data_IF_259096821107
#
_entry.id   IF_259096821107
#
_cell.length_a   1.000
_cell.length_b   1.000
_cell.length_c   1.000
_cell.angle_alpha   90.00
_cell.angle_beta   90.00
_cell.angle_gamma   90.00
#
_symmetry.space_group_name_H-M   'P 1'
#
loop_
_entity.id
_entity.type
_entity.pdbx_description
1 polymer ?
#
# COMPACT_ATOMS: atom_id res chain seq x y z
N UNK A 1 18.40 30.69 68.38
CA UNK A 1 18.77 31.50 66.99
C UNK A 1 19.24 30.15 66.32
N UNK A 2 18.12 30.28 65.55
CA UNK A 2 18.84 30.11 63.51
C UNK A 2 20.09 29.14 64.03
N UNK A 3 20.05 28.57 62.70
CA UNK A 3 19.05 28.59 61.41
C UNK A 3 19.49 26.99 60.14
N UNK A 4 18.36 27.32 59.81
CA UNK A 4 18.14 26.14 58.25
C UNK A 4 18.98 24.88 57.94
N UNK A 5 18.16 23.89 58.11
CA UNK A 5 18.45 22.87 57.20
C UNK A 5 17.17 22.47 56.09
N UNK A 6 16.84 22.73 54.98
CA UNK A 6 16.23 22.47 53.95
C UNK A 6 16.34 21.40 53.28
N UNK A 7 15.30 20.50 54.04
CA UNK A 7 15.26 18.88 53.39
C UNK A 7 13.80 19.31 52.42
N UNK A 8 13.99 19.16 50.81
CA UNK A 8 13.11 18.90 50.35
C UNK A 8 12.48 17.47 50.11
N UNK A 9 11.02 17.33 50.43
CA UNK A 9 10.64 16.16 50.85
C UNK A 9 10.36 15.35 48.95
N UNK A 10 11.04 14.10 48.70
CA UNK A 10 10.61 12.97 47.31
C UNK A 10 9.05 13.45 47.20
N UNK A 11 8.37 14.18 46.18
CA UNK A 11 7.64 13.54 45.82
C UNK A 11 7.78 12.86 44.57
N UNK A 12 7.43 11.37 44.39
CA UNK A 12 7.92 10.43 43.88
C UNK A 12 6.15 10.15 43.42
N UNK A 13 5.44 10.28 42.68
CA UNK A 13 4.09 10.09 41.90
C UNK A 13 3.06 10.84 40.90
N UNK A 14 4.16 11.10 40.07
CA UNK A 14 3.23 11.78 38.55
C UNK A 14 4.29 11.17 37.51
N UNK A 15 4.72 10.31 37.74
CA UNK A 15 5.54 10.09 35.87
C UNK A 15 5.47 8.62 35.40
N UNK A 16 4.16 7.84 35.79
CA UNK A 16 4.08 6.41 35.15
C UNK A 16 2.82 6.84 34.56
N UNK A 17 2.12 7.57 34.29
CA UNK A 17 0.99 7.63 33.55
C UNK A 17 0.84 7.87 32.11
N UNK A 18 2.18 8.79 31.51
CA UNK A 18 2.11 9.51 29.91
C UNK A 18 3.24 8.38 29.19
N UNK A 19 3.80 6.99 29.71
CA UNK A 19 4.38 6.35 29.38
C UNK A 19 3.68 5.03 28.43
N UNK A 20 2.44 5.65 28.61
CA UNK A 20 1.95 3.85 27.52
C UNK A 20 0.97 5.21 26.14
N UNK A 21 2.06 6.04 25.42
CA UNK A 21 1.39 5.91 24.19
C UNK A 21 2.57 4.68 23.40
N UNK A 22 1.17 3.68 22.79
CA UNK A 22 1.59 2.55 22.75
C UNK A 22 2.39 2.34 20.88
N UNK A 23 3.68 2.12 21.42
CA UNK A 23 4.69 2.04 20.56
C UNK A 23 3.95 1.16 19.16
N UNK A 24 3.82 1.77 18.21
CA UNK A 24 2.89 1.02 17.07
C UNK A 24 4.10 0.81 15.74
N UNK A 25 5.06 0.97 16.15
CA UNK A 25 6.54 0.38 15.58
C UNK A 25 6.79 -1.08 15.95
N UNK A 26 6.25 -1.28 16.84
CA UNK A 26 6.15 -2.80 17.24
C UNK A 26 4.77 -3.76 16.17
N UNK A 27 3.96 -2.56 16.26
CA UNK A 27 2.94 -3.92 15.61
C UNK A 27 2.96 -4.18 14.07
N UNK A 28 3.60 -3.06 13.13
CA UNK A 28 3.85 -3.34 12.04
C UNK A 28 5.04 -4.50 11.21
N UNK A 29 6.16 -4.29 12.41
CA UNK A 29 7.53 -4.65 11.91
C UNK A 29 7.38 -6.58 12.85
N UNK A 30 6.86 -5.63 13.84
CA UNK A 30 6.56 -7.39 14.97
C UNK A 30 5.59 -8.29 14.96
N UNK A 31 4.59 -7.98 14.00
CA UNK A 31 3.40 -8.58 13.87
C UNK A 31 2.98 -9.18 12.06
N UNK A 32 3.10 -7.72 10.99
CA UNK A 32 2.18 -8.08 10.28
C UNK A 32 3.14 -8.73 9.29
N UNK A 33 4.40 -8.03 9.51
CA UNK A 33 5.56 -8.34 8.80
C UNK A 33 6.58 -9.01 9.35
N UNK A 34 6.45 -9.72 10.64
CA UNK A 34 6.72 -10.26 11.29
C UNK A 34 7.20 -12.21 10.62
N UNK A 35 8.53 -12.48 10.21
CA UNK A 35 8.64 -13.75 10.10
C UNK A 35 9.45 -14.85 10.48
N UNK A 36 9.25 -15.89 11.31
CA UNK A 36 9.76 -16.99 11.96
C UNK A 36 11.14 -17.51 10.72
N UNK A 37 12.34 -17.22 11.26
CA UNK A 37 12.77 -18.53 10.40
C UNK A 37 12.84 -20.12 11.02
N UNK A 38 12.47 -20.73 9.80
CA UNK A 38 12.63 -22.19 10.32
C UNK A 38 14.08 -22.56 9.87
N UNK A 39 14.52 -22.10 8.93
CA UNK A 39 15.91 -22.47 7.75
C UNK A 39 16.46 -22.17 7.24
N UNK A 40 17.87 -22.22 6.47
CA UNK A 40 17.73 -21.48 5.49
C UNK A 40 16.98 -21.07 4.34
N UNK A 41 16.25 -20.25 3.99
CA UNK A 41 15.67 -19.49 2.81
C UNK A 41 14.43 -20.23 3.13
N UNK A 42 13.97 -20.34 4.27
CA UNK A 42 12.85 -20.73 4.51
C UNK A 42 12.13 -20.02 5.62
N UNK A 43 10.99 -19.84 5.88
CA UNK A 43 10.37 -18.47 6.84
C UNK A 43 8.70 -19.06 7.16
N UNK A 44 8.47 -18.72 8.08
CA UNK A 44 7.09 -18.88 8.76
C UNK A 44 6.03 -17.31 9.18
N UNK A 45 5.24 -16.86 8.57
CA UNK A 45 3.82 -15.83 9.03
C UNK A 45 2.84 -16.74 9.23
N UNK A 46 2.87 -16.36 10.81
CA UNK A 46 1.58 -16.73 11.60
C UNK A 46 0.74 -15.81 11.91
N UNK A 47 1.17 -14.13 12.13
CA UNK A 47 0.06 -13.48 11.90
C UNK A 47 -0.37 -12.89 11.21
N UNK A 48 -1.86 -13.08 10.61
CA UNK A 48 -2.46 -12.67 9.89
C UNK A 48 -3.55 -11.40 10.02
N UNK A 49 -3.28 -10.14 9.55
CA UNK A 49 -4.74 -9.31 9.52
C UNK A 49 -6.18 -9.85 8.28
N UNK A 50 -6.37 -10.19 8.92
CA UNK A 50 -8.25 -10.73 8.01
C UNK A 50 -8.76 -9.83 7.87
N UNK A 51 -8.92 -9.29 6.93
CA UNK A 51 -10.08 -8.32 6.07
C UNK A 51 -11.18 -9.06 6.21
N UNK A 52 -12.33 -7.95 6.64
CA UNK A 52 -13.25 -8.86 6.82
C UNK A 52 -14.28 -9.58 5.30
N UNK A 53 -13.42 -9.56 4.01
CA UNK A 53 -13.57 -10.52 3.24
C UNK A 53 -13.25 -12.31 3.70
N UNK A 54 -12.27 -12.29 5.07
CA UNK A 54 -11.97 -13.67 5.62
C UNK A 54 -11.04 -14.50 4.90
N UNK A 55 -10.57 -13.23 3.89
CA UNK A 55 -9.18 -13.82 3.52
C UNK A 55 -7.82 -13.80 3.44
N UNK A 56 -6.76 -14.07 3.85
CA UNK A 56 -5.47 -13.38 3.89
C UNK A 56 -5.47 -12.00 3.10
N UNK A 57 -5.15 -11.33 3.34
CA UNK A 57 -4.63 -9.72 2.60
C UNK A 57 -3.73 -9.71 1.73
N UNK A 58 -3.72 -9.49 0.77
CA UNK A 58 -2.82 -9.79 -0.68
C UNK A 58 -1.23 -9.03 0.00
N UNK A 59 -1.47 -7.70 0.07
CA UNK A 59 -0.56 -6.45 0.61
C UNK A 59 0.64 -7.50 1.52
N UNK A 60 -0.41 -8.41 2.61
CA UNK A 60 0.20 -9.10 3.30
C UNK A 60 1.37 -10.23 3.21
N UNK A 61 0.98 -11.03 1.96
CA UNK A 61 1.56 -12.06 1.55
C UNK A 61 2.45 -11.57 0.80
N UNK A 62 2.34 -9.96 -0.13
CA UNK A 62 3.60 -9.67 -1.01
C UNK A 62 4.52 -9.05 -0.01
N UNK A 63 4.10 -8.35 1.24
CA UNK A 63 5.79 -7.64 2.11
C UNK A 63 5.92 -9.15 3.13
N UNK A 64 5.43 -9.78 3.09
CA UNK A 64 5.95 -11.05 4.11
C UNK A 64 6.98 -11.80 2.59
N UNK A 65 6.39 -12.19 1.50
CA UNK A 65 7.35 -12.32 0.60
C UNK A 65 8.57 -11.46 0.09
N UNK A 66 8.36 -10.31 0.24
CA UNK A 66 9.55 -9.93 0.23
C UNK A 66 10.63 -9.44 1.53
N UNK A 67 10.21 -9.46 2.81
CA UNK A 67 11.24 -9.92 3.73
C UNK A 67 11.89 -11.08 3.67
N UNK A 68 11.51 -12.00 3.08
CA UNK A 68 12.00 -13.30 3.32
C UNK A 68 13.30 -13.09 2.28
N UNK A 69 12.68 -12.71 0.82
CA UNK A 69 13.74 -12.52 -0.13
C UNK A 69 15.04 -11.44 0.07
N UNK A 70 14.45 -10.45 0.85
CA UNK A 70 15.09 -9.31 1.12
C UNK A 70 16.27 -9.80 2.74
N UNK A 71 16.31 -10.87 3.41
CA UNK A 71 17.08 -11.66 3.86
C UNK A 71 17.84 -12.35 3.53
N UNK A 72 17.50 -13.02 2.41
CA UNK A 72 18.10 -13.63 1.23
C UNK A 72 19.13 -13.21 0.84
N UNK A 73 19.37 -11.93 0.66
CA UNK A 73 20.50 -11.16 -0.06
C UNK A 73 21.67 -10.10 0.73
N UNK A 74 22.70 -10.04 -0.16
CA UNK A 74 23.34 -8.94 1.10
C UNK A 74 23.34 -7.44 1.67
N UNK A 75 23.76 -7.08 2.47
CA UNK A 75 23.03 -5.51 3.03
C UNK A 75 23.29 -4.46 2.00
N UNK A 76 24.06 -4.83 1.00
CA UNK A 76 24.73 -3.77 -0.08
C UNK A 76 23.71 -3.37 -1.40
N UNK A 77 22.15 -4.75 -1.44
CA UNK A 77 21.71 -4.81 -2.51
C UNK A 77 20.25 -4.25 -2.08
N UNK A 78 19.66 -3.30 -2.68
CA UNK A 78 18.30 -3.20 -2.48
C UNK A 78 16.90 -3.69 -3.94
N UNK A 79 16.03 -3.84 -3.26
CA UNK A 79 15.08 -4.33 -4.13
C UNK A 79 14.54 -2.99 -5.09
N UNK A 80 15.03 -3.19 -6.44
CA UNK A 80 14.40 -2.46 -7.30
C UNK A 80 13.14 -3.00 -8.02
N UNK A 81 12.51 -4.07 -8.15
CA UNK A 81 11.47 -4.61 -8.84
C UNK A 81 10.70 -5.70 -8.00
N UNK A 82 9.63 -6.17 -8.35
CA UNK A 82 8.84 -6.99 -7.87
C UNK A 82 7.79 -7.43 -8.84
N UNK A 83 7.79 -8.67 -8.83
CA UNK A 83 6.63 -9.55 -9.65
C UNK A 83 5.86 -10.73 -9.07
N UNK A 84 4.42 -10.59 -8.53
CA UNK A 84 4.08 -11.50 -7.69
C UNK A 84 2.44 -12.24 -8.71
N UNK A 85 2.42 -13.42 -8.60
CA UNK A 85 0.84 -13.62 -8.78
C UNK A 85 0.17 -14.29 -8.03
N UNK A 86 -1.08 -14.24 -7.78
CA UNK A 86 -1.99 -14.82 -6.72
C UNK A 86 -2.32 -15.95 -7.09
N UNK A 87 -1.80 -17.15 -6.90
CA UNK A 87 -2.32 -18.50 -7.55
C UNK A 87 -3.39 -19.31 -6.90
N UNK A 88 -4.00 -18.84 -5.55
CA UNK A 88 -4.98 -19.16 -4.96
C UNK A 88 -4.96 -18.37 -3.77
N UNK A 89 -6.37 -18.40 -3.07
CA UNK A 89 -7.11 -17.77 -2.01
C UNK A 89 -5.94 -18.51 -0.55
N UNK A 90 -5.50 -17.17 0.17
CA UNK A 90 -5.36 -17.75 1.57
C UNK A 90 -5.73 -18.07 2.47
N UNK A 91 -6.00 -19.36 3.46
CA UNK A 91 -6.63 -19.19 4.65
C UNK A 91 -6.05 -18.46 5.95
N UNK A 92 -6.75 -17.48 6.39
CA UNK A 92 -6.16 -16.57 7.76
C UNK A 92 -5.96 -17.53 8.77
N UNK A 93 -6.22 -18.87 9.11
CA UNK A 93 -6.37 -19.62 10.16
C UNK A 93 -4.81 -20.73 10.02
N UNK A 94 -4.04 -20.37 8.92
CA UNK A 94 -3.55 -21.18 8.93
C UNK A 94 -1.92 -20.58 8.07
N UNK A 95 -0.94 -21.02 8.94
CA UNK A 95 0.23 -20.29 8.84
C UNK A 95 0.69 -20.10 7.35
N UNK A 96 1.52 -19.61 6.91
CA UNK A 96 2.26 -19.23 5.33
C UNK A 96 3.19 -19.92 5.40
N UNK A 97 3.96 -20.27 4.71
CA UNK A 97 5.32 -20.92 4.60
C UNK A 97 5.98 -20.29 3.47
N UNK A 98 7.01 -19.21 3.47
CA UNK A 98 7.88 -18.30 2.24
C UNK A 98 9.01 -19.69 1.87
N UNK A 99 9.39 -20.09 1.16
CA UNK A 99 10.06 -20.51 0.64
C UNK A 99 11.00 -19.83 -0.52
N UNK A 100 12.11 -19.94 -0.21
CA UNK A 100 13.08 -18.63 -1.45
C UNK A 100 14.23 -19.59 -2.15
N UNK A 101 14.07 -19.76 -2.82
CA UNK A 101 14.60 -19.88 -4.20
C UNK A 101 15.92 -18.24 -4.57
N UNK A 102 17.23 -18.81 -4.46
CA UNK A 102 18.40 -18.28 -4.93
C UNK A 102 18.03 -18.02 -6.53
N UNK A 103 17.60 -17.74 -7.50
CA UNK A 103 17.80 -17.93 -8.75
C UNK A 103 19.06 -17.19 -9.24
N UNK A 104 19.88 -15.86 -8.67
CA UNK A 104 20.78 -15.59 -9.16
C UNK A 104 21.66 -14.93 -8.10
N UNK A 105 22.53 -15.23 -7.77
CA UNK A 105 23.94 -13.52 -7.18
C UNK A 105 25.00 -13.55 -8.43
N UNK A 106 25.15 -12.47 -8.91
CA UNK A 106 25.85 -11.54 -10.23
C UNK A 106 26.36 -10.36 -8.93
N UNK A 107 27.42 -9.88 -10.21
CA UNK A 107 27.87 -9.21 -9.36
C UNK A 107 27.37 -7.70 -9.37
N UNK A 108 26.08 -7.22 -9.80
CA UNK A 108 25.49 -6.18 -9.63
C UNK A 108 24.05 -6.70 -9.00
N UNK A 109 23.16 -7.71 -9.63
CA UNK A 109 21.89 -8.04 -9.11
C UNK A 109 21.77 -8.92 -8.97
N UNK A 110 20.99 -9.50 -7.89
CA UNK A 110 20.51 -10.49 -7.45
C UNK A 110 19.19 -10.76 -7.57
N UNK A 111 18.44 -12.67 -8.07
CA UNK A 111 17.58 -12.55 -8.35
C UNK A 111 16.84 -13.41 -7.12
N UNK A 112 15.44 -13.34 -6.64
CA UNK A 112 15.33 -14.35 -5.45
C UNK A 112 13.82 -14.50 -6.12
N UNK A 113 12.96 -15.99 -6.04
CA UNK A 113 11.86 -16.55 -6.31
C UNK A 113 11.70 -17.32 -5.27
N UNK A 114 10.33 -16.85 -4.96
CA UNK A 114 9.48 -16.96 -3.58
C UNK A 114 8.33 -17.49 -3.73
N UNK A 115 8.07 -18.63 -2.62
CA UNK A 115 6.88 -18.93 -3.13
C UNK A 115 5.78 -19.06 -1.07
N UNK A 116 4.83 -18.69 -1.55
CA UNK A 116 4.00 -18.67 -0.05
C UNK A 116 3.26 -19.76 -0.42
N UNK A 117 3.39 -20.67 0.88
CA UNK A 117 2.79 -21.86 0.61
C UNK A 117 1.94 -22.19 1.61
N UNK A 118 0.49 -22.79 1.51
CA UNK A 118 -0.44 -23.36 2.14
C UNK A 118 -0.52 -24.60 2.34
N UNK A 119 -0.76 -25.82 2.89
CA UNK A 119 -1.44 -26.91 2.98
C UNK A 119 -0.67 -27.71 1.13
N UNK A 120 0.85 -27.27 1.47
CA UNK A 120 1.70 -27.46 0.46
C UNK A 120 1.15 -27.46 -0.74
N UNK A 121 0.72 -26.32 -1.12
CA UNK A 121 0.33 -25.11 -2.30
C UNK A 121 0.60 -23.91 -2.45
N UNK A 122 1.26 -23.62 -3.51
CA UNK A 122 1.50 -22.14 -3.79
C UNK A 122 0.40 -21.49 -3.69
N UNK A 123 0.23 -20.07 -3.11
CA UNK A 123 -0.87 -19.36 -2.98
C UNK A 123 -0.21 -18.12 -2.97
N UNK A 124 1.06 -17.83 -3.29
CA UNK A 124 1.23 -17.11 -4.00
C UNK A 124 2.76 -16.96 -4.88
N UNK A 125 3.27 -16.68 -6.13
CA UNK A 125 5.02 -16.76 -6.53
C UNK A 125 5.22 -15.61 -6.54
N UNK A 126 6.10 -15.00 -6.00
CA UNK A 126 6.72 -13.71 -6.25
C UNK A 126 8.29 -13.74 -6.62
N UNK A 127 8.63 -13.00 -7.95
CA UNK A 127 9.97 -12.87 -8.64
C UNK A 127 10.42 -11.15 -8.11
N UNK A 128 11.46 -11.14 -7.33
CA UNK A 128 12.32 -9.98 -6.72
C UNK A 128 13.44 -10.28 -7.07
N UNK A 129 14.06 -9.01 -7.80
CA UNK A 129 15.16 -8.21 -8.16
C UNK A 129 15.56 -7.22 -7.57
N UNK A 130 17.16 -7.42 -7.18
CA UNK A 130 17.69 -6.54 -6.10
C UNK A 130 19.22 -6.13 -6.90
N UNK A 131 19.39 -4.79 -6.47
CA UNK A 131 20.38 -4.40 -7.40
C UNK A 131 21.27 -3.66 -6.20
N UNK A 132 22.60 -3.38 -6.44
CA UNK A 132 23.43 -2.51 -5.63
C UNK A 132 23.53 -0.83 -5.93
N UNK A 133 23.34 -0.33 -5.28
CA UNK A 133 23.21 1.41 -4.83
C UNK A 133 24.10 1.66 -6.09
N UNK A 134 23.77 2.47 -6.66
CA UNK A 134 24.98 2.82 -8.08
C UNK A 134 24.18 3.99 -8.62
N UNK A 135 24.75 5.16 -8.62
CA UNK A 135 24.60 6.33 -8.92
C UNK A 135 24.45 6.17 -10.63
N UNK A 136 23.88 7.07 -10.97
CA UNK A 136 22.87 7.13 -12.60
C UNK A 136 23.31 8.62 -12.74
N UNK A 137 23.91 8.67 -14.10
CA UNK A 137 24.18 9.96 -15.43
C UNK A 137 22.63 10.50 -15.41
N UNK A 138 21.26 9.34 -15.17
CA UNK A 138 20.66 10.11 -16.08
C UNK A 138 19.37 9.85 -15.03
N UNK A 139 18.44 11.28 -15.10
CA UNK A 139 17.41 11.35 -13.80
C UNK A 139 16.30 11.87 -14.43
N UNK A 140 15.08 11.52 -14.37
CA UNK A 140 13.88 12.34 -14.72
C UNK A 140 12.94 11.64 -14.04
N UNK A 141 12.01 12.00 -14.03
CA UNK A 141 10.17 11.71 -13.22
C UNK A 141 9.06 12.38 -13.84
N UNK A 142 8.03 12.31 -13.98
CA UNK A 142 6.79 12.71 -14.07
C UNK A 142 6.90 13.65 -12.95
N UNK A 143 6.17 15.08 -13.19
CA UNK A 143 5.89 16.16 -12.08
C UNK A 143 4.80 15.51 -10.62
N UNK A 144 4.55 15.47 -9.56
CA UNK A 144 3.95 15.04 -8.65
C UNK A 144 2.83 15.78 -9.10
N UNK A 145 1.54 15.67 -9.25
CA UNK A 145 0.21 15.95 -9.07
C UNK A 145 0.25 17.48 -7.91
N UNK A 146 -0.58 18.50 -8.43
CA UNK A 146 -1.12 19.44 -7.02
C UNK A 146 -2.27 18.72 -6.42
N UNK A 147 -2.28 18.54 -4.84
CA UNK A 147 -3.20 17.91 -4.32
C UNK A 147 -2.98 19.19 -3.26
N UNK A 148 -4.23 19.23 -2.28
CA UNK A 148 -3.81 19.59 -0.83
C UNK A 148 -3.24 18.62 0.16
N UNK A 149 -2.32 19.12 1.07
CA UNK A 149 -1.62 18.47 1.80
C UNK A 149 -2.61 17.74 3.06
N UNK A 150 -1.83 16.88 3.61
CA UNK A 150 -2.49 15.58 4.04
C UNK A 150 -3.31 16.33 5.36
N UNK A 151 -2.57 17.68 6.01
CA UNK A 151 -2.69 17.86 7.39
C UNK A 151 -4.23 18.68 6.97
N UNK A 152 -5.06 19.41 5.73
CA UNK A 152 -6.16 19.69 5.45
C UNK A 152 -6.92 18.62 5.15
N UNK A 153 -6.71 17.47 5.28
CA UNK A 153 -7.56 16.15 4.58
C UNK A 153 -8.06 15.52 5.85
N UNK A 154 -9.35 14.77 5.58
CA UNK A 154 -10.18 14.50 6.70
C UNK A 154 -9.74 12.52 6.38
N UNK A 155 -8.94 11.83 7.42
CA UNK A 155 -8.87 10.21 7.99
C UNK A 155 -10.26 9.60 6.90
N UNK A 156 -9.52 8.27 6.53
CA UNK A 156 -11.04 7.51 6.47
C UNK A 156 -12.31 7.32 7.88
N UNK A 157 -11.60 6.98 8.96
CA UNK A 157 -12.51 7.33 10.77
C UNK A 157 -13.02 8.54 10.10
N UNK A 158 -13.02 9.95 10.25
CA UNK A 158 -13.59 10.93 10.20
C UNK A 158 -14.48 11.38 9.19
N UNK A 159 -14.57 10.55 8.20
CA UNK A 159 -15.30 10.48 7.26
C UNK A 159 -16.27 9.52 7.47
N UNK A 160 -16.30 8.49 7.91
CA UNK A 160 -17.45 7.87 8.50
C UNK A 160 -17.81 8.02 9.63
N UNK A 161 -17.65 8.74 10.44
CA UNK A 161 -18.01 9.46 11.50
C UNK A 161 -18.95 10.74 10.71
N UNK A 162 -18.08 11.73 9.77
CA UNK A 162 -19.23 12.67 9.13
C UNK A 162 -20.45 11.96 7.93
N UNK A 163 -20.54 11.01 7.47
CA UNK A 163 -21.45 9.84 6.86
C UNK A 163 -22.24 9.89 8.27
N UNK A 164 -21.90 9.21 9.14
CA UNK A 164 -22.80 8.51 10.80
C UNK A 164 -23.58 9.63 11.14
N UNK A 165 -22.96 11.08 11.15
CA UNK A 165 -24.09 12.22 11.57
C UNK A 165 -25.40 12.37 10.61
N UNK A 166 -25.60 12.47 9.45
CA UNK A 166 -26.29 12.15 8.44
C UNK A 166 -27.42 11.77 8.89
N UNK A 167 -29.09 12.69 9.39
CA UNK A 167 -30.13 12.12 9.65
C UNK A 167 -30.50 11.66 8.95
N UNK A 168 -30.40 11.42 7.54
CA UNK A 168 -31.16 10.49 6.95
C UNK A 168 -30.54 9.23 6.42
N UNK A 169 -29.74 8.87 7.25
CA UNK A 169 -28.94 7.29 6.44
C UNK A 169 -29.68 6.24 6.96
N UNK A 170 -29.70 5.22 6.25
CA UNK A 170 -30.63 4.26 6.35
C UNK A 170 -29.99 3.55 6.91
N UNK A 171 -30.64 2.37 8.22
CA UNK A 171 -30.38 1.66 9.20
C UNK A 171 -28.89 0.61 8.50
N UNK A 172 -29.39 -0.01 7.69
CA UNK A 172 -28.17 -1.15 7.15
C UNK A 172 -26.78 -0.45 6.71
N UNK A 173 -26.92 0.49 6.23
CA UNK A 173 -25.32 1.68 6.15
C UNK A 173 -24.49 2.13 7.33
N UNK A 174 -25.55 2.57 8.38
CA UNK A 174 -25.49 3.13 9.71
C UNK A 174 -24.29 1.72 10.09
N UNK A 175 -24.63 0.60 9.76
CA UNK A 175 -24.76 -0.98 10.69
C UNK A 175 -23.34 -1.01 9.41
N UNK A 176 -23.34 -1.28 8.16
CA UNK A 176 -22.02 -1.20 7.48
C UNK A 176 -20.75 -0.06 7.86
N UNK A 177 -21.07 1.29 7.95
CA UNK A 177 -20.26 1.89 8.60
C UNK A 177 -19.41 2.11 10.13
N UNK A 178 -20.54 1.48 10.85
CA UNK A 178 -19.91 1.21 12.14
C UNK A 178 -18.60 -0.16 12.42
N UNK A 179 -18.95 -0.98 11.29
CA UNK A 179 -18.02 -2.23 11.12
C UNK A 179 -17.06 -1.71 10.38
N UNK A 180 -17.38 -0.87 9.64
CA UNK A 180 -15.73 0.03 9.21
C UNK A 180 -14.84 0.62 10.16
N UNK A 181 -15.52 1.24 10.59
CA UNK A 181 -14.98 2.17 11.83
C UNK A 181 -14.27 0.98 13.13
N UNK A 182 -14.23 0.02 13.23
CA UNK A 182 -14.03 -1.42 13.98
C UNK A 182 -12.96 -2.01 13.22
N UNK A 183 -12.56 -2.01 12.18
CA UNK A 183 -11.41 -2.37 11.78
C UNK A 183 -10.13 -1.83 11.83
N UNK A 184 -9.52 -1.96 12.79
CA UNK A 184 -7.81 -1.70 12.74
C UNK A 184 -7.22 -2.02 11.80
N UNK A 185 -6.46 -0.98 10.66
CA UNK A 185 -5.73 -0.81 9.32
C UNK A 185 -4.27 0.02 10.13
N UNK A 186 -3.43 -0.68 9.85
CA UNK A 186 -1.54 -0.64 11.12
C UNK A 186 -1.46 0.45 9.36
N UNK A 187 -2.39 1.32 8.24
CA UNK A 187 -2.23 2.17 7.72
C UNK A 187 -2.91 3.59 7.95
N UNK A 188 -2.31 4.75 8.01
CA UNK A 188 -3.43 5.85 7.80
C UNK A 188 -3.51 6.20 6.00
N UNK A 189 -4.57 6.31 6.29
CA UNK A 189 -5.00 6.88 4.48
C UNK A 189 -6.03 8.48 4.22
N UNK A 190 -5.75 9.05 3.89
CA UNK A 190 -6.58 10.34 3.98
C UNK A 190 -6.86 10.49 2.12
N UNK A 191 -8.20 10.44 1.61
CA UNK A 191 -7.86 10.77 0.55
C UNK A 191 -8.36 12.23 -0.20
N UNK A 192 -7.85 12.35 -1.27
CA UNK A 192 -7.91 13.99 -1.45
C UNK A 192 -9.28 14.23 -1.88
N UNK A 193 -10.43 13.60 -2.49
CA UNK A 193 -11.06 14.20 -3.43
C UNK A 193 -12.41 12.59 -2.96
N UNK A 194 -12.63 12.52 -1.86
CA UNK A 194 -13.64 11.35 -1.11
C UNK A 194 -14.59 11.15 -2.61
N UNK A 195 -15.06 10.14 -3.49
CA UNK A 195 -16.15 10.03 -3.50
C UNK A 195 -17.14 10.10 -2.92
N UNK A 196 -18.82 10.42 -2.73
CA UNK A 196 -19.77 9.81 -2.22
C UNK A 196 -19.77 8.23 -1.82
N UNK A 197 -19.83 8.09 -0.87
CA UNK A 197 -19.78 6.42 0.15
C UNK A 197 -20.42 5.60 -0.88
N UNK A 198 -21.50 6.38 -1.02
CA UNK A 198 -22.45 5.01 -1.85
C UNK A 198 -22.33 5.62 -3.64
N UNK A 199 -21.18 5.95 -4.05
CA UNK A 199 -21.07 5.95 -5.83
C UNK A 199 -22.01 6.59 -6.42
N UNK A 200 -23.26 7.40 -6.05
CA UNK A 200 -24.17 7.82 -6.89
C UNK A 200 -23.92 8.38 -7.70
N UNK A 201 -22.71 9.54 -8.49
CA UNK A 201 -22.29 9.61 -9.40
C UNK A 201 -20.91 9.47 -9.80
N UNK A 202 -21.21 8.92 -11.37
CA UNK A 202 -19.76 8.79 -12.23
C UNK A 202 -18.65 9.25 -12.27
N UNK A 203 -17.38 9.04 -11.90
CA UNK A 203 -16.64 9.78 -11.82
C UNK A 203 -15.22 9.22 -12.49
N UNK A 204 -14.01 9.93 -12.87
CA UNK A 204 -12.80 9.18 -13.54
C UNK A 204 -12.73 8.02 -12.95
N UNK A 205 -12.05 7.08 -13.45
CA UNK A 205 -11.55 6.33 -12.72
C UNK A 205 -10.16 5.96 -12.18
N UNK A 206 -9.78 7.42 -11.36
CA UNK A 206 -8.77 7.77 -10.60
C UNK A 206 -8.59 8.42 -9.10
N UNK A 207 -7.93 7.73 -8.68
CA UNK A 207 -8.49 8.31 -6.61
C UNK A 207 -6.59 8.91 -6.48
N UNK A 208 -6.63 9.68 -5.97
CA UNK A 208 -5.68 10.02 -5.06
C UNK A 208 -6.06 9.96 -3.71
N UNK A 209 -4.84 9.61 -2.50
CA UNK A 209 -5.18 9.40 -1.46
C UNK A 209 -3.69 9.54 -0.37
N UNK A 210 -3.44 10.27 0.66
CA UNK A 210 -2.01 10.17 1.26
C UNK A 210 -2.04 8.97 1.95
N UNK A 211 -0.86 8.39 1.85
CA UNK A 211 -1.01 7.04 2.96
C UNK A 211 0.45 6.95 3.72
N UNK A 212 0.24 6.57 4.85
CA UNK A 212 1.68 6.10 5.86
C UNK A 212 1.37 5.28 5.97
N UNK A 213 2.56 4.31 6.90
CA UNK A 213 2.62 3.25 7.79
C UNK A 213 2.18 4.19 9.53
N UNK A 214 1.14 3.60 10.03
CA UNK A 214 0.97 3.77 12.07
C UNK A 214 3.16 3.31 12.37
N UNK A 215 3.19 4.65 13.35
CA UNK A 215 4.36 4.52 13.78
C UNK A 215 5.53 5.18 12.94
N UNK A 216 7.09 4.25 13.72
CA UNK A 216 8.05 4.97 13.35
C UNK A 216 9.04 3.54 12.74
N UNK A 217 9.65 3.14 11.57
CA UNK A 217 10.38 2.50 11.11
C UNK A 217 11.78 2.88 11.03
N UNK A 218 12.56 3.90 10.65
CA UNK A 218 13.73 4.56 11.13
C UNK A 218 14.50 4.83 9.79
N UNK A 219 15.29 5.49 9.79
CA UNK A 219 16.18 6.13 8.45
C UNK A 219 17.12 4.62 7.93
N UNK A 220 17.17 3.87 8.74
CA UNK A 220 18.58 3.52 8.27
C UNK A 220 18.05 1.76 7.37
N UNK A 221 16.85 1.35 7.43
CA UNK A 221 16.55 -0.10 7.01
C UNK A 221 15.14 0.48 5.88
N UNK A 222 16.23 1.06 4.23
CA UNK A 222 15.53 1.00 3.06
C UNK A 222 14.51 -0.44 3.00
N UNK A 223 15.33 -1.63 3.13
CA UNK A 223 14.72 -3.11 2.90
C UNK A 223 13.19 -3.44 3.26
N UNK A 224 13.43 -2.49 5.41
CA UNK A 224 11.94 -2.60 5.85
C UNK A 224 10.91 -1.67 5.20
N UNK A 225 11.32 -0.77 5.23
CA UNK A 225 10.10 0.72 3.82
C UNK A 225 10.03 0.08 2.41
N UNK A 226 11.14 -0.77 1.58
CA UNK A 226 10.22 -1.40 0.72
C UNK A 226 9.11 -2.54 1.15
N UNK A 227 9.52 -3.74 2.14
CA UNK A 227 8.54 -4.21 2.22
C UNK A 227 7.26 -3.45 3.12
N UNK A 228 7.10 -2.62 3.84
CA UNK A 228 6.07 -1.72 3.81
C UNK A 228 5.16 -1.22 3.42
N UNK A 229 6.19 -0.60 1.87
CA UNK A 229 5.43 -0.27 0.80
C UNK A 229 4.75 -1.03 -0.15
N UNK A 230 5.24 -2.20 0.00
CA UNK A 230 4.77 -3.27 -0.35
C UNK A 230 3.51 -3.96 0.04
N UNK A 231 3.62 -4.04 1.45
CA UNK A 231 2.15 -3.76 1.87
C UNK A 231 1.20 -3.43 1.56
N UNK A 232 1.56 -1.57 1.61
CA UNK A 232 0.83 -0.74 1.18
C UNK A 232 0.03 -0.62 -0.57
N UNK A 233 0.81 -1.01 -1.00
CA UNK A 233 0.39 -0.71 -2.38
C UNK A 233 -0.71 -1.98 -2.82
N UNK A 234 -1.40 -2.91 -2.33
CA UNK A 234 -2.28 -3.93 -2.15
C UNK A 234 -3.83 -3.33 -1.71
N UNK A 235 -3.59 -1.61 -0.80
CA UNK A 235 -4.71 -1.26 0.06
C UNK A 235 -5.33 -0.31 -0.96
N UNK A 236 -6.78 -0.15 -1.03
CA UNK A 236 -7.66 0.71 -1.87
C UNK A 236 -7.23 0.97 -3.15
N UNK A 237 -6.78 0.19 -4.16
CA UNK A 237 -7.09 0.66 -5.54
C UNK A 237 -7.69 -0.16 -6.23
N UNK A 238 -8.28 -1.41 -6.23
CA UNK A 238 -9.10 -2.00 -7.08
C UNK A 238 -11.12 -1.75 -7.00
N UNK A 239 -10.81 -0.63 -6.77
CA UNK A 239 -12.47 -0.14 -6.70
C UNK A 239 -12.15 1.39 -7.25
N UNK A 240 -11.02 1.95 -7.71
CA UNK A 240 -11.03 2.95 -8.86
C UNK A 240 -11.66 2.57 -10.41
N UNK A 241 -11.77 1.38 -10.17
CA UNK A 241 -11.94 0.69 -11.92
C UNK A 241 -13.80 0.96 -11.80
N UNK A 242 -14.15 0.80 -10.41
CA UNK A 242 -15.79 1.28 -10.40
C UNK A 242 -16.04 2.36 -10.16
N UNK A 243 -15.49 3.30 -10.22
CA UNK A 243 -15.84 5.03 -10.36
C UNK A 243 -16.53 5.52 -11.44
N UNK A 244 -16.44 4.64 -12.67
CA UNK A 244 -17.09 5.29 -13.82
C UNK A 244 -19.05 4.85 -13.59
N UNK A 245 -18.95 3.54 -12.95
CA UNK A 245 -20.07 3.32 -13.26
C UNK A 245 -21.03 3.18 -11.46
N UNK A 246 -21.79 4.49 -10.95
CA UNK A 246 -22.44 4.27 -10.19
C UNK A 246 -23.29 3.52 -9.61
N UNK A 247 -23.49 3.31 -8.76
CA UNK A 247 -24.30 1.93 -8.23
C UNK A 247 -23.98 0.70 -8.72
N UNK A 248 -22.64 0.43 -9.38
CA UNK A 248 -22.30 -1.02 -9.70
C UNK A 248 -21.71 -1.57 -8.53
N UNK A 249 -22.05 -2.81 -8.22
CA UNK A 249 -21.00 -3.48 -7.11
C UNK A 249 -20.21 -4.90 -7.63
N UNK A 250 -19.08 -5.13 -7.19
CA UNK A 250 -18.76 -6.14 -7.53
C UNK A 250 -19.23 -7.18 -6.68
N UNK A 251 -19.45 -8.12 -6.88
CA UNK A 251 -19.74 -9.35 -6.46
C UNK A 251 -18.80 -10.14 -5.82
N UNK A 252 -17.52 -10.05 -6.46
CA UNK A 252 -16.74 -10.42 -6.41
C UNK A 252 -14.89 -10.08 -6.55
N UNK A 253 -13.76 -9.82 -5.98
CA UNK A 253 -13.21 -8.92 -6.24
C UNK A 253 -11.52 -9.92 -5.80
N UNK A 254 -10.72 -9.86 -6.41
CA UNK A 254 -9.66 -10.31 -6.48
C UNK A 254 -8.12 -9.77 -6.92
N UNK A 255 -6.88 -10.22 -6.72
CA UNK A 255 -5.99 -9.90 -7.36
C UNK A 255 -5.48 -10.43 -8.00
N UNK A 256 -5.00 -10.41 -9.09
CA UNK A 256 -4.36 -11.65 -9.97
C UNK A 256 -2.71 -11.65 -9.58
N UNK A 257 -2.56 -10.67 -10.05
CA UNK A 257 -0.89 -10.19 -10.20
C UNK A 257 -0.91 -8.80 -8.98
N UNK A 258 0.56 -8.55 -8.90
CA UNK A 258 0.95 -7.34 -8.52
C UNK A 258 2.47 -6.78 -8.67
N UNK A 259 2.56 -6.25 -9.29
CA UNK A 259 4.22 -5.46 -9.39
C UNK A 259 4.54 -4.24 -9.44
N UNK A 260 5.64 -3.99 -8.71
CA UNK A 260 6.30 -2.93 -8.05
C UNK A 260 7.77 -2.61 -8.65
N UNK A 261 7.66 -1.50 -8.88
CA UNK A 261 9.59 -1.08 -9.16
C UNK A 261 9.88 0.27 -8.16
N UNK A 262 10.83 0.17 -7.46
CA UNK A 262 11.44 0.87 -6.63
C UNK A 262 12.66 1.63 -7.02
N UNK A 263 12.16 3.47 -7.61
CA UNK A 263 13.22 4.09 -8.28
C UNK A 263 14.37 4.75 -7.15
N UNK A 264 13.65 4.99 -6.19
CA UNK A 264 14.31 5.83 -5.60
C UNK A 264 14.08 5.46 -3.23
N UNK A 265 15.36 6.04 -2.85
CA UNK A 265 14.71 5.47 -1.59
C UNK A 265 13.67 6.56 -0.79
N UNK A 266 13.52 6.03 0.66
CA UNK A 266 11.73 6.78 1.17
C UNK A 266 11.31 6.42 2.13
N UNK A 267 10.78 7.23 3.09
CA UNK A 267 10.19 6.22 4.19
C UNK A 267 8.55 6.29 4.09
N UNK A 268 8.26 4.76 4.15
CA UNK A 268 6.87 4.11 4.22
C UNK A 268 5.91 4.73 5.61
N UNK A 269 7.14 5.12 6.66
CA UNK A 269 6.35 5.90 8.10
C UNK A 269 6.14 7.44 7.70
N UNK A 270 6.84 8.16 6.83
CA UNK A 270 6.02 9.43 5.97
C UNK A 270 4.97 9.68 5.18
N UNK A 271 4.64 10.69 4.78
CA UNK A 271 3.17 10.28 4.21
C UNK A 271 4.08 10.41 2.43
N UNK A 272 3.37 9.28 1.78
CA UNK A 272 3.44 9.38 0.24
C UNK A 272 2.06 9.24 -0.50
N UNK A 273 1.87 10.36 -1.20
CA UNK A 273 0.56 10.45 -2.27
C UNK A 273 0.76 9.30 -3.14
N UNK A 274 -0.49 8.47 -3.11
CA UNK A 274 -0.86 7.50 -4.13
C UNK A 274 -2.11 7.82 -4.82
N UNK A 275 -1.51 7.22 -6.15
CA UNK A 275 -2.29 7.68 -7.59
C UNK A 275 -2.58 6.71 -8.32
N UNK A 276 -3.87 5.91 -7.75
CA UNK A 276 -4.76 4.96 -8.66
C UNK A 276 -5.15 5.60 -9.81
N UNK A 277 -5.03 4.46 -11.04
CA UNK A 277 -5.61 4.79 -12.37
C UNK A 277 -6.66 3.59 -12.98
N UNK A 278 -7.79 3.46 -13.54
CA UNK A 278 -8.05 2.22 -14.29
C UNK A 278 -8.08 3.01 -16.04
N UNK A 279 -6.92 2.71 -16.56
CA UNK A 279 -7.37 2.91 -18.25
C UNK A 279 -7.83 1.97 -18.66
N UNK A 280 -8.22 1.01 -18.30
CA UNK A 280 -9.05 0.17 -19.07
C UNK A 280 -10.21 -0.98 -17.91
N UNK A 281 -11.27 -1.55 -18.42
CA UNK A 281 -12.06 -2.51 -17.75
C UNK A 281 -13.17 -3.57 -18.73
N UNK A 282 -13.34 -4.13 -19.01
CA UNK A 282 -13.92 -5.71 -19.38
C UNK A 282 -13.37 -6.87 -19.55
N UNK A 283 -14.09 -7.83 -19.46
CA UNK A 283 -13.95 -9.11 -19.54
C UNK A 283 -13.45 -9.85 -18.67
N UNK A 284 -13.78 -9.26 -17.10
CA UNK A 284 -13.50 -9.57 -16.06
C UNK A 284 -12.15 -9.28 -15.18
N UNK A 285 -11.34 -8.47 -16.08
CA UNK A 285 -10.32 -7.69 -15.56
C UNK A 285 -10.42 -6.39 -15.13
N UNK A 286 -8.73 -5.84 -14.70
CA UNK A 286 -9.40 -4.40 -14.12
C UNK A 286 -7.57 -3.80 -13.36
N UNK A 287 -7.72 -2.41 -13.48
CA UNK A 287 -6.71 -1.92 -12.81
C UNK A 287 -5.35 -1.57 -12.92
N UNK A 288 -4.72 -0.26 -12.86
CA UNK A 288 -3.13 0.29 -13.29
C UNK A 288 -2.94 1.28 -11.65
N UNK A 289 -1.90 1.53 -11.21
CA UNK A 289 -1.26 2.14 -10.38
C UNK A 289 -0.49 2.96 -9.99
N UNK A 290 0.12 4.30 -9.59
CA UNK A 290 1.26 5.00 -9.49
C UNK A 290 1.12 5.35 -7.55
N UNK A 291 2.06 5.62 -6.99
CA UNK A 291 2.91 6.34 -5.80
C UNK A 291 3.87 7.20 -5.64
N UNK A 292 3.63 8.08 -5.47
CA UNK A 292 4.43 9.49 -5.29
C UNK A 292 5.02 9.37 -3.55
N UNK A 293 6.10 9.77 -3.07
CA UNK A 293 6.23 10.52 -1.64
C UNK A 293 6.47 11.51 -1.41
N UNK A 294 6.32 12.34 -0.59
CA UNK A 294 6.41 13.48 0.23
C UNK A 294 8.20 13.52 0.87
N UNK A 295 8.77 14.13 0.45
CA UNK A 295 9.67 14.71 1.55
C UNK A 295 9.62 16.23 2.09
N UNK A 296 9.46 16.12 3.79
CA UNK A 296 9.45 17.71 3.86
C UNK A 296 10.72 18.45 3.74
N UNK A 297 10.66 19.11 3.05
CA UNK A 297 11.93 20.14 3.69
C UNK A 297 11.73 21.57 3.11
N UNK A 298 11.22 22.47 4.37
CA UNK A 298 10.85 23.56 4.99
C UNK A 298 11.79 24.66 4.24
N UNK A 299 11.65 24.95 3.21
CA UNK A 299 12.52 26.35 3.00
C UNK A 299 11.84 27.50 2.08
N UNK A 300 11.26 28.63 2.32
CA UNK A 300 11.00 29.61 1.50
C UNK A 300 12.36 29.90 0.56
N UNK A 301 12.57 30.55 -0.30
CA UNK A 301 12.52 32.20 -0.69
C UNK A 301 12.17 32.37 -2.08
N UNK A 302 11.01 33.30 -1.88
CA UNK A 302 10.36 34.33 -3.01
C UNK A 302 11.33 34.06 -3.87
N UNK A 303 11.09 34.01 -5.46
CA UNK A 303 11.41 35.19 -6.34
C UNK A 303 10.49 34.87 -8.12
N UNK A 304 9.89 36.25 -8.41
CA UNK A 304 8.86 35.97 -9.39
C UNK A 304 10.07 36.40 -10.38
N UNK A 305 9.87 35.83 -11.50
CA UNK A 305 9.41 36.29 -13.23
C UNK A 305 8.64 35.51 -14.10
N UNK A 306 7.91 35.95 -14.89
CA UNK A 306 7.71 35.14 -16.28
C UNK A 306 8.00 36.19 -17.21
N UNK A 307 7.91 36.24 -18.73
CA UNK A 307 6.80 35.23 -19.22
C UNK A 307 7.89 34.27 -20.19
N UNK A 308 7.26 33.31 -20.97
CA UNK A 308 6.32 33.73 -22.23
C UNK A 308 5.88 32.06 -22.71
N UNK A 309 4.20 32.71 -23.08
CA UNK A 309 3.51 31.33 -23.75
C UNK A 309 3.55 30.86 -24.75
N UNK A 310 3.87 29.72 -25.51
CA UNK A 310 2.97 29.38 -26.71
C UNK A 310 2.40 27.98 -26.36
N UNK A 311 1.30 27.39 -27.09
CA UNK A 311 0.93 26.03 -26.56
C UNK A 311 1.75 24.43 -27.82
N UNK A 312 1.39 23.98 -26.96
CA UNK A 312 1.56 22.84 -28.06
C UNK A 312 1.09 21.65 -27.09
N UNK A 313 -0.48 21.61 -27.36
CA UNK A 313 -1.05 20.17 -27.05
C UNK A 313 -0.28 18.58 -27.57
N UNK A 314 0.45 18.14 -26.63
CA UNK A 314 0.94 16.48 -27.15
C UNK A 314 0.68 16.18 -25.85
N UNK A 315 -0.38 15.30 -25.68
CA UNK A 315 -0.51 14.31 -24.67
C UNK A 315 0.53 13.08 -25.26
N UNK A 316 1.69 12.86 -25.13
CA UNK A 316 2.38 11.59 -25.30
C UNK A 316 2.49 10.85 -23.67
N UNK A 317 1.16 10.05 -23.73
CA UNK A 317 1.32 8.99 -22.53
C UNK A 317 1.86 8.27 -23.35
N UNK A 318 3.29 7.98 -22.79
CA UNK A 318 4.11 6.46 -22.68
C UNK A 318 3.43 5.45 -22.37
N UNK A 319 2.99 4.56 -23.03
CA UNK A 319 2.18 3.35 -22.44
C UNK A 319 3.09 2.34 -22.67
N UNK A 320 3.21 1.89 -21.36
CA UNK A 320 4.10 0.36 -21.30
C UNK A 320 2.57 -0.95 -21.03
N UNK A 321 2.19 -1.11 -22.01
CA UNK A 321 1.15 -2.07 -22.01
C UNK A 321 1.94 -3.68 -21.83
N UNK A 322 1.17 -4.54 -20.85
CA UNK A 322 1.00 -5.66 -20.46
C UNK A 322 0.34 -6.50 -20.79
N UNK A 323 -0.57 -7.14 -21.76
CA UNK A 323 -1.39 -7.79 -22.36
C UNK A 323 -1.25 -9.53 -21.44
N UNK A 324 -2.27 -10.52 -21.17
CA UNK A 324 -2.73 -11.10 -21.88
C UNK A 324 -3.50 -12.54 -20.90
N UNK A 325 -4.58 -12.64 -21.90
CA UNK A 325 -5.80 -13.60 -21.98
C UNK A 325 -5.98 -14.58 -20.62
N UNK A 326 -7.35 -14.54 -20.45
CA UNK A 326 -7.76 -16.55 -20.90
C UNK A 326 -9.45 -16.37 -21.03
N UNK A 327 -9.61 -17.87 -21.61
CA UNK A 327 -11.40 -18.36 -21.45
C UNK A 327 -12.74 -17.76 -21.34
N UNK A 328 -13.35 -18.42 -22.50
CA UNK A 328 -15.02 -18.10 -22.33
C UNK A 328 -15.39 -19.24 -22.14
N UNK A 329 -16.34 -19.44 -20.56
CA UNK A 329 -16.81 -20.55 -19.98
C UNK A 329 -18.38 -19.61 -20.46
N UNK A 330 -19.15 -19.73 -21.91
CA UNK A 330 -20.68 -19.55 -22.00
C UNK A 330 -21.52 -20.15 -21.10
N UNK A 331 -22.08 -19.78 -20.22
CA UNK A 331 -23.17 -20.64 -19.59
C UNK A 331 -24.57 -19.13 -19.83
N UNK A 332 -25.20 -19.54 -20.99
CA UNK A 332 -26.55 -19.05 -20.94
C UNK A 332 -27.20 -19.18 -20.21
N UNK A 333 -27.36 -18.00 -19.22
CA UNK A 333 -29.00 -17.93 -18.49
C UNK A 333 -29.31 -15.97 -18.38
N UNK A 334 -31.08 -16.49 -19.64
CA UNK A 334 -31.88 -15.83 -19.14
C UNK A 334 -31.91 -14.55 -17.80
N UNK A 335 -32.14 -13.50 -18.77
CA UNK A 335 -32.75 -12.42 -17.75
C UNK A 335 -32.72 -12.58 -15.71
N UNK A 336 -31.61 -11.61 -15.35
CA UNK A 336 -31.07 -11.56 -14.17
C UNK A 336 -30.00 -10.67 -13.83
N UNK A 337 -30.04 -9.56 -13.43
CA UNK A 337 -28.08 -8.98 -12.54
C UNK A 337 -27.24 -9.82 -13.35
N UNK A 338 -26.00 -8.85 -14.40
CA UNK A 338 -25.03 -9.75 -14.33
C UNK A 338 -23.70 -9.44 -13.19
N UNK A 339 -23.74 -10.64 -12.93
CA UNK A 339 -22.76 -10.61 -11.34
C UNK A 339 -21.15 -10.41 -11.88
N UNK A 340 -20.76 -9.35 -11.47
CA UNK A 340 -19.59 -8.68 -12.28
C UNK A 340 -18.27 -9.57 -11.26
N UNK A 341 -17.42 -10.09 -11.70
CA UNK A 341 -16.41 -10.77 -10.93
C UNK A 341 -15.45 -10.16 -11.46
N UNK A 342 -14.21 -9.88 -10.87
CA UNK A 342 -13.48 -8.88 -11.04
C UNK A 342 -12.10 -9.31 -10.46
N UNK A 343 -10.83 -9.44 -11.62
CA UNK A 343 -10.06 -9.61 -11.48
C UNK A 343 -8.41 -9.11 -11.60
N UNK A 344 -7.96 -8.12 -10.79
CA UNK A 344 -7.42 -7.29 -11.00
C UNK A 344 -5.34 -7.77 -11.30
N UNK A 345 -5.04 -6.79 -12.29
CA UNK A 345 -3.63 -6.22 -12.59
C UNK A 345 -3.23 -5.41 -11.73
N UNK A 346 -1.95 -5.47 -11.43
CA UNK A 346 -1.30 -4.25 -10.27
C UNK A 346 0.23 -4.18 -10.81
N UNK A 347 0.52 -2.74 -11.51
CA UNK A 347 1.53 -1.97 -11.86
C UNK A 347 1.87 -0.62 -10.75
N UNK A 348 2.57 -0.92 -10.11
CA UNK A 348 3.14 0.32 -9.46
C UNK A 348 4.40 1.28 -9.43
N UNK A 349 4.24 2.59 -10.05
CA UNK A 349 5.66 3.00 -10.14
C UNK A 349 5.84 4.41 -9.58
N UNK A 350 6.69 4.59 -9.10
CA UNK A 350 7.08 6.21 -8.46
C UNK A 350 7.36 6.87 -7.36
N UNK A 351 8.15 5.97 -6.44
CA UNK A 351 8.26 7.02 -5.41
C UNK A 351 8.99 7.76 -5.37
N UNK A 352 8.47 9.44 -5.75
CA UNK A 352 9.45 10.51 -6.15
C UNK A 352 9.94 10.92 -5.06
N UNK A 353 10.66 12.00 -4.44
CA UNK A 353 10.81 13.23 -3.84
C UNK A 353 10.70 14.63 -4.10
N UNK A 354 9.60 15.37 -3.61
CA UNK A 354 9.60 16.85 -4.19
C UNK A 354 11.15 17.39 -4.44
N UNK A 355 11.44 17.58 -5.54
CA UNK A 355 12.47 18.68 -6.06
C UNK A 355 12.50 19.88 -5.54
N UNK A 356 13.67 20.02 -5.00
CA UNK A 356 14.03 20.85 -4.51
C UNK A 356 13.27 22.80 -4.55
#
# INVERSE_FOLDING_TARGET
MAEKVSGEMSEDSSDSAAAVSQDLRSVLVTSVLNLEKLDKDLYRGTHHWVPRTRRLFGGQIIGQALVAAAESVGENVLVHSLHCYFVRAGDPKVPVLYQVERTRDGRSFSVRSVKAIQYGQPILICQASFHSNQPSPLQHQFTMPSVPPPEDLLTGEELIQLYLSKPDLAEKAKQGLNKLLADEVPIEIKPVNPPDFYRCVAMEPKKLYWVRAKGHIGKGDMKLHCCVAAYVSDYSFLDTALLPYPGQRATFLASLDHAMWFHNTFRADEWMLYETESSWTGMDTYTYTHTHPLTHTHFSPTHTSHPLTLPTHSHTHTHIERQVWTHRDTYTHARGHAKLRAAAFQLVLCVSLPTC
#
